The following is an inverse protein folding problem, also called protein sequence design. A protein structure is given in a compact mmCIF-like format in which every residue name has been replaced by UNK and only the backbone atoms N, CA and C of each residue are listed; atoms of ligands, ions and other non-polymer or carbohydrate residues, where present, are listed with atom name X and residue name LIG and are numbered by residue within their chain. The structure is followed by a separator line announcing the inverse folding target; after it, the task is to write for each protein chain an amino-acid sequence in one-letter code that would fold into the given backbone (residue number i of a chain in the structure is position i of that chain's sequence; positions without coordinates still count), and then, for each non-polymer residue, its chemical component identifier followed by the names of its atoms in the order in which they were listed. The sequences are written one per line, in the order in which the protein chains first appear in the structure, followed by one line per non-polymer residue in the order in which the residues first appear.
data_IF_570645106230
#
_entry.id   IF_570645106230
#
_cell.length_a   1.000
_cell.length_b   1.000
_cell.length_c   1.000
_cell.angle_alpha   90.00
_cell.angle_beta   90.00
_cell.angle_gamma   90.00
#
_symmetry.space_group_name_H-M   'P 1'
#
loop_
_entity.id
_entity.type
_entity.pdbx_description
1 polymer ?
#
# COMPACT_ATOMS: atom_id res chain seq x y z
N UNK A 1 -31.14 -21.91 26.53
CA UNK A 1 -29.75 -21.54 26.07
C UNK A 1 -29.53 -22.50 24.30
N UNK A 2 -29.33 -20.77 23.69
CA UNK A 2 -29.58 -21.53 22.40
C UNK A 2 -28.06 -21.40 22.26
N UNK A 3 -27.43 -22.48 21.22
CA UNK A 3 -26.50 -22.99 20.69
C UNK A 3 -25.20 -21.78 20.02
N UNK A 4 -24.47 -21.23 20.57
CA UNK A 4 -23.99 -20.07 19.28
C UNK A 4 -23.82 -21.22 18.33
N UNK A 5 -24.35 -20.81 17.10
CA UNK A 5 -23.63 -21.43 16.19
C UNK A 5 -22.48 -20.69 16.20
N UNK A 6 -21.68 -22.10 16.39
CA UNK A 6 -19.68 -21.62 16.57
C UNK A 6 -19.64 -21.82 15.05
N UNK A 7 -19.68 -19.91 14.20
CA UNK A 7 -19.36 -19.78 13.26
C UNK A 7 -17.64 -19.66 12.72
N UNK A 8 -17.14 -20.80 12.55
CA UNK A 8 -15.60 -20.57 12.06
C UNK A 8 -15.21 -19.76 10.99
N UNK A 9 -14.84 -18.66 10.88
CA UNK A 9 -15.08 -17.47 9.74
C UNK A 9 -13.93 -17.69 9.41
N UNK A 10 -12.59 -18.53 10.10
CA UNK A 10 -11.19 -18.85 9.58
C UNK A 10 -11.61 -19.92 8.37
N UNK A 11 -12.39 -20.51 8.85
CA UNK A 11 -12.40 -22.29 7.93
C UNK A 11 -13.43 -21.51 6.87
N UNK A 12 -14.15 -20.57 7.07
CA UNK A 12 -15.13 -20.15 5.75
C UNK A 12 -14.11 -19.13 5.08
N UNK A 13 -13.14 -18.33 5.43
CA UNK A 13 -12.36 -17.42 4.73
C UNK A 13 -11.22 -18.58 3.78
N UNK A 14 -10.74 -19.34 4.37
CA UNK A 14 -9.88 -20.49 3.89
C UNK A 14 -10.31 -21.30 2.77
N UNK A 15 -11.66 -22.25 2.97
CA UNK A 15 -12.58 -22.29 2.38
C UNK A 15 -12.90 -21.81 0.61
N UNK A 16 -13.55 -20.37 0.45
CA UNK A 16 -13.25 -19.45 -0.14
C UNK A 16 -12.07 -19.31 -0.92
N UNK A 17 -11.59 -19.14 -0.05
CA UNK A 17 -9.67 -18.69 -0.90
C UNK A 17 -9.44 -20.19 -1.63
N UNK A 18 -9.75 -21.29 -1.16
CA UNK A 18 -9.49 -22.59 -1.56
C UNK A 18 -10.02 -22.89 -2.97
N UNK A 19 -11.38 -22.20 -3.40
CA UNK A 19 -11.99 -22.70 -4.23
C UNK A 19 -11.59 -21.63 -5.40
N UNK A 20 -10.86 -20.71 -5.06
CA UNK A 20 -10.54 -19.92 -6.64
C UNK A 20 -11.52 -19.06 -7.05
N UNK A 21 -13.20 -18.84 -6.78
CA UNK A 21 -14.02 -18.65 -7.39
C UNK A 21 -13.76 -17.29 -7.56
N UNK A 22 -14.25 -17.06 -9.12
CA UNK A 22 -14.07 -15.71 -10.07
C UNK A 22 -12.12 -15.57 -10.46
N UNK A 23 -11.71 -16.13 -10.22
CA UNK A 23 -10.62 -16.00 -10.65
C UNK A 23 -10.16 -16.92 -12.39
N UNK A 24 -9.91 -16.00 -13.00
CA UNK A 24 -9.75 -16.33 -14.60
C UNK A 24 -8.51 -17.15 -15.00
N UNK A 25 -8.44 -18.21 -14.68
CA UNK A 25 -6.95 -18.99 -15.18
C UNK A 25 -7.00 -19.36 -16.68
N UNK A 26 -5.45 -18.74 -16.64
CA UNK A 26 -5.01 -19.31 -18.06
C UNK A 26 -4.93 -20.56 -18.92
N UNK A 27 -5.27 -21.72 -17.70
CA UNK A 27 -5.42 -23.39 -18.17
C UNK A 27 -5.92 -24.28 -16.94
N UNK A 28 -6.35 -25.62 -17.03
CA UNK A 28 -6.44 -26.66 -15.88
C UNK A 28 -5.22 -26.32 -15.25
N UNK A 29 -4.25 -26.49 -15.92
CA UNK A 29 -3.04 -26.93 -14.81
C UNK A 29 -3.25 -25.77 -14.25
N UNK A 30 -3.19 -24.44 -14.49
CA UNK A 30 -2.81 -23.31 -13.16
C UNK A 30 -4.28 -23.23 -12.31
N UNK A 31 -4.92 -23.60 -13.19
CA UNK A 31 -6.31 -23.71 -11.46
C UNK A 31 -6.05 -24.97 -10.82
N UNK A 32 -5.04 -26.12 -10.47
CA UNK A 32 -5.31 -27.61 -10.14
C UNK A 32 -3.68 -26.64 -9.78
N UNK A 33 -2.77 -26.23 -9.91
CA UNK A 33 -1.73 -25.69 -9.58
C UNK A 33 -1.90 -24.81 -8.28
N UNK A 34 -2.63 -23.68 -8.16
CA UNK A 34 -3.58 -22.46 -7.24
C UNK A 34 -3.84 -23.29 -6.57
N UNK A 35 -4.93 -23.98 -6.18
CA UNK A 35 -5.50 -25.03 -5.35
C UNK A 35 -5.17 -26.26 -4.74
N UNK A 36 -3.20 -26.63 -4.97
CA UNK A 36 -2.59 -27.11 -4.43
C UNK A 36 -2.00 -26.27 -3.58
N UNK A 37 -1.28 -25.08 -4.10
CA UNK A 37 -1.10 -23.86 -2.84
C UNK A 37 -1.52 -23.03 -2.16
N UNK A 38 -3.18 -23.13 -1.98
CA UNK A 38 -3.56 -22.57 -1.14
C UNK A 38 -3.89 -23.51 -0.62
N UNK A 39 -4.19 -24.67 -0.53
CA UNK A 39 -4.49 -25.89 -0.22
C UNK A 39 -3.79 -26.07 1.41
N UNK A 40 -2.56 -26.13 0.61
CA UNK A 40 -1.04 -26.00 1.75
C UNK A 40 -0.72 -25.04 2.80
N UNK A 41 -1.26 -23.83 2.37
CA UNK A 41 -0.93 -22.85 3.27
C UNK A 41 -2.44 -23.11 3.75
N UNK A 42 -3.26 -22.90 3.47
CA UNK A 42 -4.21 -23.23 4.62
C UNK A 42 -4.56 -24.23 5.55
N UNK A 43 -3.94 -25.62 5.13
CA UNK A 43 -3.83 -26.49 6.00
C UNK A 43 -2.58 -26.39 6.95
N UNK A 44 -1.27 -25.74 6.63
CA UNK A 44 -0.69 -25.10 7.50
C UNK A 44 -0.94 -24.05 8.76
N UNK A 45 -2.06 -23.12 8.38
CA UNK A 45 -2.61 -21.98 9.09
C UNK A 45 -3.35 -22.88 10.11
N UNK A 46 -4.25 -23.85 9.63
CA UNK A 46 -5.44 -24.57 10.31
C UNK A 46 -4.33 -25.76 11.59
N UNK A 47 -3.25 -26.07 11.40
CA UNK A 47 -2.37 -26.80 12.31
C UNK A 47 -2.66 -28.21 11.62
N UNK A 48 -3.21 -28.42 10.39
CA UNK A 48 -2.85 -29.89 9.67
C UNK A 48 -1.78 -30.38 9.29
N UNK A 49 -1.21 -31.24 8.89
CA UNK A 49 0.01 -31.47 8.42
C UNK A 49 -0.07 -31.45 6.57
N UNK A 50 0.23 -30.30 6.11
CA UNK A 50 0.14 -30.48 4.85
C UNK A 50 1.30 -31.45 4.35
N UNK A 51 1.24 -31.33 2.93
CA UNK A 51 1.79 -32.68 1.72
C UNK A 51 3.51 -31.92 1.71
N UNK A 52 4.00 -31.04 1.89
CA UNK A 52 4.77 -30.10 2.25
C UNK A 52 4.71 -28.49 3.09
N UNK A 53 6.04 -28.15 3.69
CA UNK A 53 5.98 -27.29 3.96
C UNK A 53 5.97 -25.82 3.28
N UNK A 54 4.69 -24.74 3.15
CA UNK A 54 4.27 -23.32 2.52
C UNK A 54 5.93 -23.20 2.40
N UNK A 55 5.94 -22.12 1.06
CA UNK A 55 7.21 -21.65 0.91
C UNK A 55 7.13 -19.98 0.79
N UNK A 56 6.61 -19.10 1.96
CA UNK A 56 6.25 -17.51 1.03
C UNK A 56 6.68 -16.54 1.80
N UNK A 57 8.34 -16.27 0.73
CA UNK A 57 8.98 -15.47 1.03
C UNK A 57 8.85 -14.45 1.09
N UNK A 58 8.86 -12.94 1.25
CA UNK A 58 8.64 -12.11 1.02
C UNK A 58 9.68 -11.42 0.53
N UNK A 59 9.84 -11.63 -0.73
CA UNK A 59 10.79 -11.22 -1.84
C UNK A 59 11.71 -9.24 -1.41
N UNK A 60 10.56 -8.45 -1.04
CA UNK A 60 11.29 -7.10 -0.86
C UNK A 60 11.61 -6.66 -3.08
N UNK A 61 13.01 -6.18 -2.34
CA UNK A 61 13.55 -5.20 -3.55
C UNK A 61 14.29 -6.22 -4.32
N UNK A 62 14.59 -7.85 -3.82
CA UNK A 62 15.29 -8.87 -4.54
C UNK A 62 14.85 -9.24 -5.88
N UNK A 63 13.92 -8.91 -6.71
CA UNK A 63 13.24 -9.08 -7.89
C UNK A 63 14.22 -8.20 -8.82
N UNK A 64 14.41 -6.74 -8.03
CA UNK A 64 14.43 -5.72 -8.95
C UNK A 64 16.17 -6.12 -9.03
N UNK A 65 17.08 -6.22 -8.42
CA UNK A 65 18.32 -6.25 -7.93
C UNK A 65 18.62 -7.76 -8.83
N UNK A 66 17.95 -9.12 -8.67
CA UNK A 66 18.29 -10.21 -9.64
C UNK A 66 17.97 -10.04 -10.67
N UNK A 67 17.37 -9.25 -11.43
CA UNK A 67 17.05 -9.22 -12.79
C UNK A 67 17.77 -7.91 -13.53
N UNK A 68 18.71 -7.00 -12.88
CA UNK A 68 19.66 -6.27 -13.34
C UNK A 68 19.31 -5.02 -13.19
N UNK A 69 18.05 -4.61 -11.93
CA UNK A 69 17.06 -3.86 -12.43
C UNK A 69 17.70 -2.73 -10.87
N UNK A 70 18.17 -1.37 -11.04
CA UNK A 70 18.41 -0.42 -9.76
C UNK A 70 16.83 -0.43 -9.15
N UNK A 71 16.88 0.13 -7.93
CA UNK A 71 15.68 -0.04 -6.92
C UNK A 71 14.86 1.01 -7.36
N UNK A 72 15.70 2.38 -8.18
CA UNK A 72 15.09 3.77 -8.74
C UNK A 72 14.27 3.01 -9.67
N UNK A 73 14.78 2.11 -10.66
CA UNK A 73 14.30 1.72 -11.85
C UNK A 73 12.56 1.52 -11.46
N UNK A 74 12.81 0.31 -10.14
CA UNK A 74 11.03 -0.20 -10.16
C UNK A 74 10.34 0.72 -9.55
N UNK A 75 10.64 1.63 -8.93
CA UNK A 75 10.09 2.59 -7.75
C UNK A 75 9.98 3.67 -9.10
N UNK A 76 9.97 3.55 -10.38
CA UNK A 76 9.68 4.70 -10.70
C UNK A 76 8.92 4.63 -12.47
N UNK A 77 9.17 2.79 -12.54
CA UNK A 77 8.97 2.88 -13.76
C UNK A 77 7.98 1.08 -13.48
N UNK A 78 6.89 1.67 -13.42
CA UNK A 78 6.09 0.39 -13.13
C UNK A 78 5.89 -1.07 -14.05
N UNK A 79 6.00 -0.64 -15.23
CA UNK A 79 6.52 -1.90 -16.29
C UNK A 79 7.96 -2.36 -16.49
N UNK A 80 8.81 -1.78 -15.90
CA UNK A 80 10.11 -2.35 -14.99
C UNK A 80 9.80 -3.44 -13.56
N UNK A 81 9.26 -2.94 -12.59
CA UNK A 81 8.65 -3.71 -10.90
C UNK A 81 7.79 -5.12 -11.86
N UNK A 82 6.86 -4.61 -12.93
CA UNK A 82 6.03 -6.07 -13.43
C UNK A 82 7.05 -6.97 -14.02
N UNK A 83 7.75 -6.42 -14.62
CA UNK A 83 8.64 -7.24 -15.54
C UNK A 83 9.96 -8.26 -14.81
N UNK A 84 10.58 -7.40 -13.24
CA UNK A 84 11.71 -7.90 -12.66
C UNK A 84 10.25 -9.02 -11.97
N UNK A 85 9.30 -8.62 -11.30
CA UNK A 85 8.78 -9.47 -10.58
C UNK A 85 7.82 -10.86 -11.31
N UNK A 86 7.10 -10.62 -12.56
CA UNK A 86 7.12 -11.78 -13.11
C UNK A 86 7.85 -12.88 -13.43
N UNK A 87 9.02 -12.34 -13.53
CA UNK A 87 10.23 -13.30 -13.69
C UNK A 87 10.67 -13.49 -12.81
N UNK A 88 10.99 -13.22 -11.88
CA UNK A 88 11.07 -13.96 -10.28
C UNK A 88 10.01 -14.96 -9.57
N UNK A 89 9.01 -14.83 -10.25
CA UNK A 89 7.75 -15.60 -9.87
C UNK A 89 7.89 -16.50 -10.51
N UNK A 90 7.99 -17.01 -11.87
CA UNK A 90 8.63 -18.09 -12.74
C UNK A 90 9.49 -19.07 -12.22
N UNK A 91 11.04 -18.16 -11.96
CA UNK A 91 11.83 -18.58 -11.42
C UNK A 91 11.93 -19.11 -10.08
N UNK A 92 11.37 -19.26 -9.30
CA UNK A 92 11.02 -19.71 -8.07
C UNK A 92 9.77 -20.19 -7.40
N UNK A 93 8.76 -20.01 -8.48
CA UNK A 93 7.58 -20.78 -7.92
C UNK A 93 6.84 -20.72 -6.24
N UNK A 94 6.81 -19.86 -6.24
CA UNK A 94 6.56 -19.98 -4.65
C UNK A 94 5.22 -20.19 -4.32
N UNK A 95 4.74 -20.88 -2.89
CA UNK A 95 3.36 -20.95 -2.72
C UNK A 95 2.74 -19.88 -2.22
N UNK A 96 3.09 -18.38 -2.16
CA UNK A 96 2.64 -17.31 -2.12
C UNK A 96 3.57 -16.33 -2.60
N UNK A 97 2.73 -15.47 -3.54
CA UNK A 97 3.87 -14.00 -4.30
C UNK A 97 2.59 -12.83 -4.38
N UNK A 98 3.29 -12.15 -3.39
CA UNK A 98 2.94 -10.76 -3.65
C UNK A 98 3.42 -9.36 -4.43
N UNK A 99 3.93 -10.14 -6.15
CA UNK A 99 3.97 -9.27 -7.03
C UNK A 99 4.94 -7.61 -6.62
N UNK A 100 4.56 -6.94 -7.73
CA UNK A 100 5.56 -5.59 -7.18
C UNK A 100 4.98 -4.72 -6.05
N UNK A 101 3.94 -4.96 -5.41
CA UNK A 101 3.94 -3.88 -4.08
C UNK A 101 4.74 -3.23 -3.78
N UNK A 102 5.68 -4.32 -3.30
CA UNK A 102 7.14 -4.37 -2.47
C UNK A 102 8.11 -2.61 -3.33
N UNK A 103 8.28 -2.76 -4.44
CA UNK A 103 8.61 -1.31 -4.75
C UNK A 103 8.09 -0.70 -4.04
N UNK A 104 6.83 -0.32 -4.20
CA UNK A 104 5.91 1.05 -3.83
C UNK A 104 6.41 2.14 -5.06
N UNK A 105 5.54 3.35 -4.85
CA UNK A 105 5.65 4.09 -5.73
C UNK A 105 6.16 5.31 -5.23
N UNK A 106 7.83 5.44 -6.57
CA UNK A 106 8.94 6.83 -5.89
C UNK A 106 7.72 8.21 -6.50
N UNK A 107 7.03 7.91 -7.71
CA UNK A 107 6.24 8.75 -7.92
C UNK A 107 5.50 9.33 -7.35
N UNK A 108 4.38 8.59 -6.59
CA UNK A 108 3.90 9.12 -5.49
C UNK A 108 4.31 9.92 -3.93
N UNK A 109 5.16 9.18 -3.89
CA UNK A 109 6.24 9.79 -2.28
C UNK A 109 6.94 11.16 -2.98
N UNK A 110 7.32 11.30 -3.81
CA UNK A 110 7.93 12.39 -4.35
C UNK A 110 7.27 13.79 -4.93
N UNK A 111 5.65 13.19 -5.35
CA UNK A 111 4.67 13.97 -5.25
C UNK A 111 4.35 14.87 -3.77
N UNK A 112 4.29 14.11 -2.79
CA UNK A 112 3.88 14.04 -1.56
C UNK A 112 4.88 15.03 -1.09
N UNK A 113 6.24 15.14 -1.76
CA UNK A 113 7.67 15.39 -1.05
C UNK A 113 7.75 14.84 0.70
N UNK A 114 7.22 13.51 0.60
CA UNK A 114 7.21 12.50 1.62
C UNK A 114 9.00 12.69 2.41
N UNK A 115 9.05 13.01 3.89
CA UNK A 115 10.15 13.29 4.21
C UNK A 115 10.39 12.32 5.59
N UNK A 116 9.78 11.05 5.94
CA UNK A 116 10.54 10.02 6.18
C UNK A 116 10.90 8.65 5.50
N UNK A 117 11.16 9.15 3.98
CA UNK A 117 11.72 8.14 3.28
C UNK A 117 12.79 8.87 2.42
N UNK A 118 14.33 8.49 2.43
CA UNK A 118 14.91 8.52 1.41
C UNK A 118 15.07 7.75 0.36
N UNK A 119 14.63 8.38 -0.84
CA UNK A 119 14.60 7.18 -2.44
C UNK A 119 15.62 7.15 -3.03
N UNK A 120 15.45 6.13 -3.43
CA UNK A 120 16.77 5.76 -4.27
C UNK A 120 16.96 6.45 -5.72
N UNK A 121 17.99 7.06 -5.77
CA UNK A 121 18.44 7.92 -7.35
C UNK A 121 17.74 9.30 -6.95
N UNK A 122 17.22 9.74 -5.54
CA UNK A 122 17.08 10.88 -5.07
C UNK A 122 18.66 11.45 -4.19
N UNK A 123 17.85 11.33 -2.71
CA UNK A 123 18.89 11.18 -1.99
C UNK A 123 19.76 9.83 -1.22
N UNK A 124 19.49 9.10 -2.20
CA UNK A 124 20.43 7.92 -1.99
C UNK A 124 20.45 7.00 -3.58
N UNK A 125 21.68 6.26 -4.01
CA UNK A 125 22.05 5.51 -4.52
C UNK A 125 21.08 4.83 -5.23
N UNK A 126 20.70 4.63 -6.43
CA UNK A 126 19.49 4.35 -7.25
C UNK A 126 19.70 2.77 -6.92
N UNK A 127 20.89 1.78 -6.35
CA UNK A 127 20.84 0.71 -5.99
C UNK A 127 20.24 0.62 -4.86
N UNK A 128 20.26 1.09 -3.50
CA UNK A 128 20.05 1.38 -2.68
C UNK A 128 18.28 1.17 -2.40
N UNK A 129 17.68 0.24 -1.37
CA UNK A 129 16.50 0.27 -0.94
C UNK A 129 16.37 1.26 -0.02
N UNK A 130 15.16 2.16 -0.92
CA UNK A 130 14.70 3.23 0.32
C UNK A 130 15.32 3.03 1.60
N UNK A 131 15.75 4.34 2.13
CA UNK A 131 15.83 4.13 3.80
C UNK A 131 14.70 4.98 4.42
N UNK A 132 14.51 5.06 5.94
CA UNK A 132 14.17 5.50 7.36
C UNK A 132 14.51 6.90 7.12
N UNK A 133 13.99 7.83 7.66
CA UNK A 133 14.13 9.13 8.17
C UNK A 133 13.49 9.21 9.31
N UNK A 134 13.98 8.37 10.79
CA UNK A 134 13.02 8.59 12.03
C UNK A 134 13.47 10.39 12.87
N UNK A 135 13.18 11.25 12.29
CA UNK A 135 12.47 12.36 13.20
C UNK A 135 11.54 12.26 13.87
N UNK A 136 11.76 13.25 14.66
CA UNK A 136 10.33 13.68 15.65
C UNK A 136 9.44 14.18 14.81
N UNK A 137 8.27 13.56 14.23
CA UNK A 137 7.48 14.42 13.21
C UNK A 137 6.22 14.48 14.25
N UNK A 138 6.08 14.04 15.40
CA UNK A 138 4.72 14.05 16.30
C UNK A 138 5.71 14.10 17.87
N UNK A 139 5.81 15.26 19.01
CA UNK A 139 5.77 14.94 20.10
C UNK A 139 5.00 14.11 21.15
N UNK A 140 5.31 13.13 22.07
CA UNK A 140 4.05 13.04 22.68
C UNK A 140 3.39 13.51 23.56
N UNK A 141 3.16 14.76 24.36
CA UNK A 141 2.91 15.51 24.43
C UNK A 141 1.76 16.46 23.44
N UNK A 142 2.03 16.88 22.05
CA UNK A 142 1.37 16.69 21.59
C UNK A 142 0.14 15.55 20.82
N UNK A 143 0.82 14.40 20.86
CA UNK A 143 -0.19 13.43 20.45
C UNK A 143 -0.87 12.87 21.48
N UNK A 144 -0.76 13.06 22.81
CA UNK A 144 -1.62 11.96 23.85
C UNK A 144 -2.38 13.76 24.14
N UNK A 145 -1.81 15.05 24.10
CA UNK A 145 -3.08 15.92 24.33
C UNK A 145 -4.28 16.09 22.47
N UNK A 146 -3.69 16.27 21.96
CA UNK A 146 -4.29 16.97 20.37
C UNK A 146 -4.85 15.64 19.67
N UNK A 147 -4.21 14.77 19.38
CA UNK A 147 -4.71 13.69 19.09
C UNK A 147 -6.09 13.19 19.41
N UNK A 148 -6.12 12.86 21.05
CA UNK A 148 -6.94 11.62 21.79
C UNK A 148 -8.31 13.22 21.51
N UNK A 149 -7.98 14.00 21.30
CA UNK A 149 -9.19 15.31 21.21
C UNK A 149 -9.75 15.32 19.89
N UNK A 150 -9.14 14.98 19.13
CA UNK A 150 -9.84 15.48 17.92
C UNK A 150 -8.53 14.89 16.88
N UNK A 151 -8.52 13.35 16.46
CA UNK A 151 -7.22 12.44 15.34
C UNK A 151 -7.23 13.09 14.24
N UNK A 152 -8.62 13.74 13.52
CA UNK A 152 -8.63 14.30 12.30
C UNK A 152 -8.01 15.38 11.77
N UNK A 153 -8.17 16.27 13.29
CA UNK A 153 -7.58 17.60 13.13
C UNK A 153 -6.27 17.73 13.09
N UNK A 154 -5.42 16.84 14.18
CA UNK A 154 -4.63 16.30 14.35
C UNK A 154 -3.54 15.83 12.78
N UNK A 155 -4.20 15.14 12.49
CA UNK A 155 -3.98 14.35 11.64
C UNK A 155 -3.49 14.99 10.19
N UNK A 156 -4.81 16.21 9.67
CA UNK A 156 -4.51 17.27 8.46
C UNK A 156 -3.89 18.42 8.71
N UNK A 157 -3.61 18.67 10.28
CA UNK A 157 -3.17 20.07 10.14
C UNK A 157 -2.12 19.55 11.26
N UNK A 158 -1.68 19.04 12.23
CA UNK A 158 -0.07 18.72 12.46
C UNK A 158 0.59 17.76 11.81
N UNK A 159 0.11 16.53 11.54
CA UNK A 159 0.97 15.27 11.36
C UNK A 159 1.49 15.26 9.89
N UNK A 160 0.50 14.99 9.07
CA UNK A 160 -0.02 15.18 7.44
C UNK A 160 0.93 16.37 6.77
N UNK A 161 1.07 17.87 7.35
CA UNK A 161 1.92 18.88 6.72
C UNK A 161 3.45 18.30 7.22
N UNK A 162 3.67 17.78 8.13
CA UNK A 162 5.05 17.53 8.62
C UNK A 162 5.35 16.55 7.61
N UNK A 163 5.00 15.53 7.55
CA UNK A 163 5.47 14.32 6.67
C UNK A 163 5.16 14.34 5.37
N UNK A 164 4.35 14.80 4.35
CA UNK A 164 4.23 15.50 3.58
C UNK A 164 4.45 16.47 2.95
N UNK A 165 5.43 17.28 2.44
CA UNK A 165 5.90 18.75 2.77
C UNK A 165 4.89 19.30 1.75
N UNK A 166 4.22 19.10 0.37
CA UNK A 166 3.56 19.38 0.14
C UNK A 166 2.21 20.21 0.71
N UNK A 167 1.50 18.96 1.62
CA UNK A 167 0.61 19.28 2.71
C UNK A 167 0.67 21.02 3.99
N UNK A 168 2.21 20.84 3.84
CA UNK A 168 2.95 22.04 4.73
C UNK A 168 1.47 23.09 4.70
N UNK A 169 0.70 23.73 3.77
CA UNK A 169 0.49 24.75 3.75
C UNK A 169 -1.26 24.43 4.89
N UNK A 170 -1.58 23.55 4.74
CA UNK A 170 -2.78 22.87 5.44
C UNK A 170 -2.68 23.45 7.15
N UNK A 171 -1.17 23.31 7.44
CA UNK A 171 -1.54 24.02 8.88
C UNK A 171 -1.95 25.35 9.67
N UNK A 172 -2.25 26.09 8.64
CA UNK A 172 -2.61 27.31 8.66
C UNK A 172 -4.58 27.25 8.30
N UNK A 173 -5.02 26.04 7.79
CA UNK A 173 -6.12 25.93 7.95
C UNK A 173 -6.51 25.86 9.21
N UNK A 174 -8.10 26.47 9.66
CA UNK A 174 -8.68 26.35 10.54
C UNK A 174 -9.16 24.97 11.02
N UNK A 175 -9.38 24.63 12.50
CA UNK A 175 -9.81 23.74 12.60
C UNK A 175 -11.26 23.59 11.89
N UNK A 176 -11.46 22.53 12.01
CA UNK A 176 -12.78 21.52 11.21
C UNK A 176 -14.14 22.37 11.77
N UNK A 177 -13.82 21.64 13.00
CA UNK A 177 -15.26 22.31 14.28
C UNK A 177 -15.62 23.86 13.98
N UNK A 178 -14.83 24.73 13.98
CA UNK A 178 -14.84 25.98 13.81
C UNK A 178 -15.78 26.58 12.50
N UNK A 179 -15.83 25.54 11.65
CA UNK A 179 -16.84 25.74 10.49
C UNK A 179 -18.47 25.31 11.02
N UNK A 180 -18.72 25.05 12.29
CA UNK A 180 -19.65 24.87 13.32
C UNK A 180 -20.35 26.06 13.51
N UNK A 181 -20.77 26.83 12.38
CA UNK A 181 -21.12 28.63 12.17
C UNK A 181 -22.12 28.73 11.93
N UNK A 182 -22.75 30.26 12.25
CA UNK A 182 -24.21 30.57 10.81
C UNK A 182 -23.66 30.61 9.43
N UNK A 183 -24.68 30.42 8.69
CA UNK A 183 -24.67 30.63 7.41
C UNK A 183 -24.19 31.71 6.88
N UNK A 184 -23.28 32.70 7.48
CA UNK A 184 -22.36 33.98 7.42
C UNK A 184 -21.05 33.58 7.19
N UNK A 185 -21.07 32.43 8.33
CA UNK A 185 -19.44 32.49 8.54
C UNK A 185 -19.08 31.52 7.51
N UNK A 186 -19.62 30.62 7.11
CA UNK A 186 -19.21 29.28 5.97
C UNK A 186 -18.79 30.28 4.90
N UNK A 187 -18.81 31.72 3.92
CA UNK A 187 -18.61 32.56 3.38
C UNK A 187 -17.12 32.86 3.66
N UNK A 188 -16.77 32.84 5.11
CA UNK A 188 -15.14 33.57 5.19
C UNK A 188 -14.73 31.97 5.44
N UNK A 189 -14.80 31.05 5.87
CA UNK A 189 -14.34 30.08 6.45
C UNK A 189 -13.32 29.24 5.29
N UNK A 190 -14.35 29.17 4.20
CA UNK A 190 -13.77 28.69 2.68
C UNK A 190 -12.87 29.65 2.45
N UNK A 191 -12.44 30.96 2.34
CA UNK A 191 -11.53 31.57 1.87
C UNK A 191 -9.93 31.11 2.11
N UNK A 192 -9.44 30.75 3.04
CA UNK A 192 -8.33 29.97 3.16
C UNK A 192 -8.12 29.05 2.40
N UNK A 193 -9.24 28.60 1.90
CA UNK A 193 -9.16 27.57 0.36
C UNK A 193 -8.75 28.06 -0.80
N UNK A 194 -9.01 29.49 -1.01
CA UNK A 194 -8.42 30.36 -2.06
C UNK A 194 -7.79 31.28 -1.97
N UNK A 195 -6.39 30.35 -1.05
CA UNK A 195 -4.86 31.05 -0.75
C UNK A 195 -4.04 30.83 -1.60
N UNK A 196 -3.08 31.33 -2.04
CA UNK A 196 -2.19 30.57 -3.35
C UNK A 196 -1.58 29.22 -2.55
N UNK A 197 -1.20 29.37 -1.60
CA UNK A 197 -0.29 27.86 -1.08
C UNK A 197 -1.04 27.45 -0.62
N UNK A 198 -2.45 26.80 -0.09
CA UNK A 198 -3.30 26.26 0.06
C UNK A 198 -4.05 25.20 -1.35
N UNK A 199 -4.55 26.46 -2.47
CA UNK A 199 -4.67 25.96 -3.63
C UNK A 199 -3.79 24.63 -4.12
N UNK A 200 -2.23 25.17 -4.20
CA UNK A 200 -1.11 24.62 -4.79
C UNK A 200 -1.14 23.17 -3.90
N UNK A 201 -1.27 23.54 -2.78
CA UNK A 201 -1.26 22.08 -1.42
C UNK A 201 -2.47 20.84 -2.13
N UNK A 202 -3.65 21.79 -1.87
CA UNK A 202 -4.85 20.38 -2.35
C UNK A 202 -4.82 20.47 -4.02
N UNK A 203 -3.86 20.90 -4.66
CA UNK A 203 -3.90 20.79 -6.28
C UNK A 203 -2.73 19.32 -6.31
N UNK A 204 -1.51 19.38 -5.95
CA UNK A 204 -0.44 18.69 -5.51
C UNK A 204 -1.12 17.30 -5.01
N UNK A 205 -2.12 17.59 -3.84
CA UNK A 205 -2.47 15.74 -3.30
C UNK A 205 -3.25 15.40 -4.77
N UNK A 206 -4.29 16.27 -5.02
CA UNK A 206 -4.82 15.40 -6.74
C UNK A 206 -3.93 14.90 -7.45
N UNK A 207 -2.92 15.72 -7.17
CA UNK A 207 -2.05 14.62 -8.54
C UNK A 207 -1.34 13.67 -7.91
N UNK A 208 -1.05 13.59 -6.88
CA UNK A 208 -0.40 12.36 -6.28
C UNK A 208 -1.24 11.61 -5.97
N UNK A 209 -2.80 11.65 -5.71
CA UNK A 209 -3.51 10.74 -5.24
C UNK A 209 -4.04 10.25 -6.90
N UNK A 210 -4.17 11.13 -8.29
CA UNK A 210 -4.19 10.20 -9.64
C UNK A 210 -3.13 9.43 -10.00
N UNK A 211 -1.60 9.52 -9.34
CA UNK A 211 -0.93 9.07 -9.17
C UNK A 211 -0.89 7.27 -8.44
N UNK A 212 -1.09 7.02 -7.27
CA UNK A 212 -1.47 6.43 -6.58
C UNK A 212 -2.56 5.17 -6.91
N UNK A 213 -3.46 5.92 -7.75
CA UNK A 213 -4.79 5.27 -8.66
C UNK A 213 -3.91 4.52 -9.73
N UNK A 214 -3.54 5.30 -10.58
CA UNK A 214 -2.28 4.40 -11.72
C UNK A 214 -1.59 3.62 -11.18
N UNK A 215 -0.80 3.39 -9.92
CA UNK A 215 -0.31 2.80 -9.75
C UNK A 215 -0.70 1.22 -8.88
N UNK A 216 -1.75 1.99 -8.32
CA UNK A 216 -2.88 0.85 -7.76
C UNK A 216 -3.61 -0.05 -8.87
N UNK A 217 -3.75 0.67 -10.50
CA UNK A 217 -4.24 0.08 -11.41
C UNK A 217 -3.64 -1.18 -11.63
N UNK A 218 -1.83 -1.14 -12.06
CA UNK A 218 -0.69 -1.50 -12.43
C UNK A 218 -0.41 -3.00 -11.62
N UNK A 219 -0.50 -2.87 -10.13
CA UNK A 219 -0.67 -3.68 -9.24
C UNK A 219 -1.86 -4.51 -9.10
N UNK A 220 -3.43 -4.12 -9.43
CA UNK A 220 -4.39 -5.02 -9.41
C UNK A 220 -4.50 -6.02 -10.69
N UNK A 221 -3.85 -5.34 -12.11
CA UNK A 221 -3.62 -6.09 -13.10
C UNK A 221 -2.32 -7.42 -12.98
N UNK A 222 -1.28 -6.92 -12.27
CA UNK A 222 -0.06 -7.64 -11.76
C UNK A 222 -0.98 -8.92 -10.97
N UNK A 223 -1.73 -8.70 -10.18
CA UNK A 223 -2.45 -9.73 -8.90
C UNK A 223 -3.62 -10.51 -10.15
N UNK A 224 -4.03 -10.10 -10.77
CA UNK A 224 -4.61 -11.07 -11.75
C UNK A 224 -4.37 -11.70 -12.67
N UNK A 225 -2.87 -11.26 -13.06
CA UNK A 225 -2.22 -12.08 -14.04
C UNK A 225 -1.57 -13.13 -12.95
N UNK A 226 -0.96 -12.91 -11.80
CA UNK A 226 -0.57 -13.86 -10.81
C UNK A 226 -1.22 -15.08 -10.29
N UNK A 227 -2.68 -14.48 -10.39
CA UNK A 227 -3.51 -15.30 -9.61
C UNK A 227 -4.08 -16.14 -10.82
N UNK A 228 -4.14 -15.80 -12.04
CA UNK A 228 -5.00 -16.60 -13.26
C UNK A 228 -3.44 -17.48 -13.67
N UNK A 229 -2.07 -17.50 -13.54
CA UNK A 229 -1.33 -18.09 -13.80
C UNK A 229 -0.97 -19.36 -12.69
N UNK A 230 -1.97 -19.28 -11.54
CA UNK A 230 -2.16 -20.47 -10.34
C UNK A 230 -0.96 -20.37 -9.29
N UNK A 231 -0.97 -19.01 -9.31
CA UNK A 231 -0.14 -18.47 -7.90
C UNK A 231 -1.05 -17.69 -6.83
N UNK A 232 -1.15 -18.45 -5.92
CA UNK A 232 -1.78 -17.29 -4.67
C UNK A 232 -1.24 -16.23 -4.21
N UNK A 233 -1.86 -14.81 -4.29
CA UNK A 233 -1.18 -13.91 -3.72
C UNK A 233 -1.89 -13.89 -2.28
N UNK A 234 -0.90 -13.34 -1.49
CA UNK A 234 -1.23 -13.34 0.11
C UNK A 234 -2.18 -11.93 0.66
#
# INVERSE_FOLDING_TARGET
MTEKQNNDKTKQRLDAWCSGEGIEFVNDEAKETYKKRVKRVADAIQLKIPDRVPITPSFGMFPAIDNGYTCEDVMFDYDKAHKAWMKTLNDFEPDLYNGSAYALSGNVLELLDYKQLKLPGRESAAEHVFQFVEDEYAKADEFYDHFIDDPADFMSRVYLPRVCGILEPLKNVRPSYEFFGYYISILGNVGIFGTPEVEEALNALIKAGKEAVKWGTHLAKETKEIMGMGFPVM
#
